data_IF_426049938443
#
_entry.id   IF_426049938443
#
_cell.length_a   1.000
_cell.length_b   1.000
_cell.length_c   1.000
_cell.angle_alpha   90.00
_cell.angle_beta   90.00
_cell.angle_gamma   90.00
#
_symmetry.space_group_name_H-M   'P 1'
#
loop_
_entity.id
_entity.type
_entity.pdbx_description
1 polymer ?
#
# COMPACT_ATOMS: atom_id res chain seq x y z
N UNK A 1 6.55 -8.43 -8.64
CA UNK A 1 6.02 -6.93 -7.91
C UNK A 1 5.71 -6.19 -8.72
N UNK A 2 4.55 -5.52 -7.99
CA UNK A 2 4.01 -4.42 -8.68
C UNK A 2 4.04 -3.44 -7.49
N UNK A 3 4.31 -1.97 -8.32
CA UNK A 3 4.29 -0.59 -7.44
C UNK A 3 3.17 0.30 -8.22
N UNK A 4 2.57 1.12 -7.66
CA UNK A 4 1.12 1.99 -7.94
C UNK A 4 2.16 3.58 -7.78
N UNK A 5 1.27 4.24 -8.32
CA UNK A 5 1.88 5.84 -8.46
C UNK A 5 1.79 6.24 -6.84
N UNK A 6 3.08 7.43 -6.92
CA UNK A 6 3.39 8.17 -5.67
C UNK A 6 3.60 7.59 -4.39
N UNK A 7 4.48 6.55 -5.02
CA UNK A 7 5.37 5.35 -3.80
C UNK A 7 6.87 5.53 -3.88
N UNK A 8 7.33 5.84 -2.85
CA UNK A 8 8.63 6.51 -2.31
C UNK A 8 9.31 4.98 -1.46
N UNK A 9 10.59 4.77 -2.18
CA UNK A 9 11.09 3.82 -1.72
C UNK A 9 13.08 4.11 -1.53
N UNK A 10 13.51 3.79 -0.21
CA UNK A 10 14.60 4.62 -0.24
C UNK A 10 15.59 3.49 -0.48
N UNK A 11 16.89 3.87 -0.24
CA UNK A 11 17.63 3.09 -0.85
C UNK A 11 18.30 1.89 0.23
N UNK A 12 18.99 0.46 -0.77
CA UNK A 12 19.36 -0.14 -0.26
C UNK A 12 18.15 -1.33 0.46
N UNK A 13 16.64 -1.28 -0.14
CA UNK A 13 15.85 -2.04 0.07
C UNK A 13 15.71 -2.74 -0.60
N UNK A 14 15.68 -4.68 -0.01
CA UNK A 14 15.18 -5.79 -0.06
C UNK A 14 13.79 -6.29 -0.34
N UNK A 15 13.36 -6.39 -1.71
CA UNK A 15 11.65 -6.72 -1.81
C UNK A 15 11.27 -7.93 -2.78
N UNK A 16 11.24 -8.51 -1.99
CA UNK A 16 10.90 -10.36 -2.92
C UNK A 16 9.54 -10.56 -3.93
N UNK A 17 9.85 -11.35 -4.42
CA UNK A 17 8.42 -11.58 -5.39
C UNK A 17 6.86 -11.98 -5.08
N UNK A 18 5.75 -11.44 -5.56
CA UNK A 18 4.69 -11.58 -5.25
C UNK A 18 4.20 -9.89 -4.11
N UNK A 19 5.32 -9.30 -4.55
CA UNK A 19 4.66 -7.79 -3.38
C UNK A 19 4.15 -7.06 -4.15
N UNK A 20 3.15 -6.57 -3.92
CA UNK A 20 2.22 -5.49 -4.41
C UNK A 20 2.16 -4.07 -3.52
N UNK A 21 3.14 -2.63 -3.77
CA UNK A 21 3.04 -1.97 -2.97
C UNK A 21 2.15 -0.66 -3.27
N UNK A 22 1.25 0.07 -2.49
CA UNK A 22 0.37 1.41 -2.64
C UNK A 22 -1.02 0.81 -3.41
N UNK A 23 -1.31 -0.30 -3.01
CA UNK A 23 -2.68 -0.67 -3.57
C UNK A 23 -3.88 -0.05 -2.33
N UNK A 24 -4.95 -0.29 -3.07
CA UNK A 24 -6.35 0.43 -2.11
C UNK A 24 -6.25 -0.62 -0.72
N UNK A 25 -6.53 -0.09 0.49
CA UNK A 25 -6.67 -0.37 1.42
C UNK A 25 -8.05 -0.96 1.65
N UNK A 26 -9.07 -1.25 2.68
CA UNK A 26 -10.29 -1.68 3.49
C UNK A 26 -10.46 -0.14 3.70
N UNK A 27 -10.54 0.56 2.45
CA UNK A 27 -11.09 2.05 2.49
C UNK A 27 -12.73 1.83 2.47
N UNK A 28 -13.92 1.74 3.94
CA UNK A 28 -15.37 2.14 3.01
C UNK A 28 -16.09 2.45 4.21
N UNK A 29 -16.77 4.19 4.02
CA UNK A 29 -17.78 4.42 4.87
C UNK A 29 -19.14 3.55 5.14
N UNK A 30 -19.62 3.54 6.57
CA UNK A 30 -21.41 3.02 5.57
C UNK A 30 -22.14 4.48 5.88
N UNK A 31 -22.99 4.58 4.65
CA UNK A 31 -23.63 5.55 4.52
C UNK A 31 -24.98 5.04 4.28
N UNK A 32 -25.80 4.85 5.38
CA UNK A 32 -27.31 4.19 5.59
C UNK A 32 -27.25 3.03 4.90
N UNK A 33 -26.58 2.13 5.37
CA UNK A 33 -26.35 0.16 4.77
C UNK A 33 -25.63 0.28 3.33
N UNK A 34 -25.12 1.70 2.81
CA UNK A 34 -24.16 1.14 1.46
C UNK A 34 -22.95 1.54 1.82
N UNK A 35 -22.10 0.61 1.84
CA UNK A 35 -20.32 0.95 1.57
C UNK A 35 -20.00 1.65 0.64
N UNK A 36 -19.58 2.92 0.57
CA UNK A 36 -19.00 4.20 -0.33
C UNK A 36 -17.45 4.10 0.03
N UNK A 37 -16.75 3.40 -0.89
CA UNK A 37 -15.56 3.58 -1.41
C UNK A 37 -15.09 4.92 -0.96
N UNK A 38 -13.44 5.43 -0.39
CA UNK A 38 -13.12 6.10 0.84
C UNK A 38 -11.92 6.00 -0.14
N UNK A 39 -11.89 7.84 -1.25
CA UNK A 39 -10.30 7.47 -1.78
C UNK A 39 -9.31 7.38 -0.99
N UNK A 40 -8.24 6.41 -1.14
CA UNK A 40 -6.74 6.50 -0.48
C UNK A 40 -6.28 7.21 -1.44
N UNK A 41 -6.02 8.70 -1.07
CA UNK A 41 -5.24 9.51 -1.85
C UNK A 41 -3.33 9.61 -0.84
N UNK A 42 -3.09 8.57 0.21
CA UNK A 42 -2.43 8.43 0.90
C UNK A 42 -0.98 7.82 -0.02
N UNK A 43 0.17 8.05 0.30
CA UNK A 43 1.42 7.23 -0.33
C UNK A 43 2.06 6.43 0.77
N UNK A 44 2.79 5.26 0.09
CA UNK A 44 3.89 4.36 0.69
C UNK A 44 5.25 5.27 0.79
N UNK A 45 5.53 4.97 2.41
CA UNK A 45 6.60 5.82 1.82
C UNK A 45 7.89 4.56 2.60
N UNK A 46 8.50 3.70 2.09
CA UNK A 46 9.87 2.76 2.57
C UNK A 46 11.14 3.41 3.18
N UNK A 47 11.41 3.70 4.18
CA UNK A 47 12.75 3.86 4.45
C UNK A 47 14.33 3.17 3.81
N UNK A 48 15.33 3.66 4.03
CA UNK A 48 16.50 2.89 3.82
C UNK A 48 16.11 1.89 4.07
N UNK A 49 17.12 1.02 3.80
CA UNK A 49 17.47 -0.53 4.24
C UNK A 49 16.22 -1.72 5.29
N UNK A 50 15.27 -1.44 4.28
CA UNK A 50 13.83 -2.27 4.45
C UNK A 50 13.59 -3.37 3.58
N UNK A 51 13.48 -4.43 4.35
CA UNK A 51 13.40 -6.45 3.98
C UNK A 51 11.81 -6.29 3.55
N UNK A 52 11.31 -6.78 2.27
CA UNK A 52 9.62 -6.94 2.46
C UNK A 52 10.14 -8.09 1.90
N UNK A 53 9.54 -8.94 2.39
CA UNK A 53 9.86 -10.29 2.85
C UNK A 53 8.31 -11.16 1.78
N UNK A 54 9.16 -12.48 1.27
CA UNK A 54 7.90 -13.39 -0.11
C UNK A 54 6.77 -13.82 0.75
N UNK A 55 5.32 -13.28 0.28
CA UNK A 55 4.06 -13.56 0.59
C UNK A 55 3.57 -14.18 -0.52
N UNK A 56 2.65 -15.63 -0.86
CA UNK A 56 1.78 -15.28 -2.02
C UNK A 56 1.44 -14.41 -2.56
N UNK A 57 0.80 -13.33 -1.25
CA UNK A 57 0.14 -11.99 -1.85
C UNK A 57 0.11 -11.05 -0.94
N UNK A 58 1.37 -10.43 -0.73
CA UNK A 58 2.31 -9.66 -0.05
C UNK A 58 1.56 -8.15 -0.50
N UNK A 59 0.96 -7.18 0.21
CA UNK A 59 0.01 -6.31 -0.43
C UNK A 59 0.57 -4.98 0.95
N UNK A 60 1.24 -3.65 0.61
CA UNK A 60 0.97 -2.58 1.40
C UNK A 60 0.09 -1.46 1.11
N UNK A 61 -1.07 -1.34 1.81
CA UNK A 61 -1.77 -0.86 1.70
C UNK A 61 -1.47 1.09 1.62
N UNK A 62 -1.77 2.03 1.34
CA UNK A 62 -1.94 3.23 1.36
C UNK A 62 -2.89 3.79 2.63
N UNK A 63 -2.26 4.89 3.09
CA UNK A 63 -3.09 5.20 4.64
C UNK A 63 -3.40 6.78 3.83
N UNK A 64 -4.45 6.77 3.88
CA UNK A 64 -4.98 8.66 3.56
C UNK A 64 -5.03 9.24 5.27
N UNK A 65 -4.30 10.78 5.14
CA UNK A 65 -4.20 11.10 6.66
C UNK A 65 -5.51 12.10 6.29
N UNK A 66 -6.24 11.97 7.78
CA UNK A 66 -7.28 13.08 7.67
C UNK A 66 -6.81 14.68 7.55
#
# INVERSE_FOLDING_TARGET
MTVYHEIEIGENCLIQSSTVIGADGFGYANDRGNWVKIPQLGRVIIGDRVEIGAAPRLTVVRWTIP
#
